data_IF_921172763279
#
_entry.id   IF_921172763279
#
_cell.length_a   1.000
_cell.length_b   1.000
_cell.length_c   1.000
_cell.angle_alpha   90.00
_cell.angle_beta   90.00
_cell.angle_gamma   90.00
#
_symmetry.space_group_name_H-M   'P 1'
#
loop_
_entity.id
_entity.type
_entity.pdbx_description
1 polymer ?
#
# COMPACT_ATOMS: atom_id res chain seq x y z
N UNK A 1 0.51 18.51 -0.97
CA UNK A 1 0.36 17.51 0.07
C UNK A 1 1.36 16.97 0.81
N UNK A 2 1.07 16.49 2.36
CA UNK A 2 2.13 15.73 2.71
C UNK A 2 1.64 14.15 3.05
N UNK A 3 1.87 13.50 2.46
CA UNK A 3 1.22 11.84 2.55
C UNK A 3 2.34 11.28 3.60
N UNK A 4 3.07 11.45 4.10
CA UNK A 4 4.12 11.55 5.24
C UNK A 4 3.17 11.54 6.50
N UNK A 5 2.74 12.30 6.85
CA UNK A 5 1.93 12.41 7.84
C UNK A 5 0.56 11.26 7.61
N UNK A 6 0.29 10.78 6.80
CA UNK A 6 -0.80 9.59 6.96
C UNK A 6 0.25 7.80 7.51
N UNK A 7 1.22 8.42 7.36
CA UNK A 7 1.89 7.02 7.76
C UNK A 7 2.40 7.10 9.22
N UNK A 8 1.64 6.74 10.64
CA UNK A 8 1.51 6.81 11.91
C UNK A 8 1.57 6.22 12.47
N UNK A 9 2.21 5.55 13.28
CA UNK A 9 2.13 4.59 13.91
C UNK A 9 1.08 4.75 14.74
N UNK A 10 -0.06 4.16 15.33
CA UNK A 10 -0.88 4.49 16.64
C UNK A 10 -1.25 3.73 17.32
N UNK A 11 -1.05 1.97 17.35
CA UNK A 11 -1.27 0.49 17.66
C UNK A 11 -2.61 0.45 17.06
N UNK A 12 -3.16 1.02 16.36
CA UNK A 12 -4.27 0.28 15.65
C UNK A 12 -4.08 -0.08 14.56
N UNK A 13 -4.24 -0.91 14.11
CA UNK A 13 -3.05 -1.59 12.35
C UNK A 13 -4.32 -1.16 11.45
N UNK A 14 -5.57 -1.10 11.79
CA UNK A 14 -6.79 -1.25 11.14
C UNK A 14 -7.33 -0.19 10.60
N UNK A 15 -7.31 1.03 11.58
CA UNK A 15 -7.27 2.48 11.41
C UNK A 15 -5.88 3.45 10.79
N UNK A 16 -4.98 3.06 10.75
CA UNK A 16 -3.55 2.91 10.43
C UNK A 16 -3.66 2.81 8.67
N UNK A 17 -3.63 1.51 8.73
CA UNK A 17 -4.32 0.98 7.13
C UNK A 17 -4.86 1.81 6.46
N UNK A 18 -5.98 2.14 6.86
CA UNK A 18 -7.66 2.61 6.21
C UNK A 18 -6.81 3.84 6.26
N UNK A 19 -5.58 5.07 7.03
CA UNK A 19 -5.71 6.19 6.48
C UNK A 19 -4.43 6.44 5.32
N UNK A 20 -3.65 5.79 5.58
CA UNK A 20 -2.81 5.29 4.17
C UNK A 20 -3.54 4.91 2.96
N UNK A 21 -4.25 4.17 3.03
CA UNK A 21 -4.95 3.56 1.31
C UNK A 21 -6.11 4.83 1.23
N UNK A 22 -6.83 5.42 2.02
CA UNK A 22 -7.69 6.82 2.00
C UNK A 22 -6.82 7.80 1.38
N UNK A 23 -5.91 8.28 1.85
CA UNK A 23 -4.76 9.22 1.41
C UNK A 23 -4.21 8.58 0.30
N UNK A 24 -4.00 7.37 -0.13
CA UNK A 24 -3.16 7.08 -1.43
C UNK A 24 -4.67 7.00 -2.70
N UNK A 25 -5.71 7.19 -2.28
CA UNK A 25 -6.67 6.92 -2.96
C UNK A 25 -7.19 8.26 -3.46
N UNK A 26 -7.10 9.41 -2.40
CA UNK A 26 -7.22 10.74 -2.61
C UNK A 26 -6.03 11.29 -3.38
N UNK A 27 -4.62 10.84 -3.23
CA UNK A 27 -3.73 11.77 -4.38
C UNK A 27 -3.70 11.19 -5.46
N UNK A 28 -4.37 9.96 -5.72
CA UNK A 28 -4.34 9.41 -7.27
C UNK A 28 -5.69 10.69 -7.81
N UNK A 29 -7.15 10.38 -7.15
CA UNK A 29 -7.80 11.42 -7.79
C UNK A 29 -7.51 12.68 -8.29
N UNK A 30 -6.62 13.64 -6.71
CA UNK A 30 -6.34 14.40 -7.07
C UNK A 30 -4.80 14.95 -8.20
N UNK A 31 -3.97 13.89 -8.58
CA UNK A 31 -3.38 13.84 -9.48
C UNK A 31 -3.28 13.26 -10.69
N UNK A 32 -4.10 12.28 -10.42
CA UNK A 32 -4.09 11.29 -11.87
C UNK A 32 -2.69 10.36 -12.12
N UNK A 33 -3.07 9.06 -12.18
CA UNK A 33 -1.82 8.19 -12.35
C UNK A 33 -0.60 8.50 -11.97
N UNK A 34 0.09 9.17 -11.16
CA UNK A 34 1.17 9.66 -10.88
C UNK A 34 1.98 8.12 -10.59
N UNK A 35 2.17 6.95 -10.17
CA UNK A 35 2.95 6.25 -10.29
C UNK A 35 2.79 4.93 -11.37
N UNK A 36 1.26 5.45 -12.28
CA UNK A 36 1.02 4.36 -13.14
C UNK A 36 1.82 5.00 -14.15
N UNK A 37 1.82 6.03 -14.62
CA UNK A 37 2.77 6.99 -15.56
C UNK A 37 4.51 6.40 -15.93
N UNK A 38 4.49 7.16 -14.22
CA UNK A 38 6.21 7.78 -14.18
C UNK A 38 6.95 6.28 -14.48
N UNK A 39 6.34 5.26 -13.89
CA UNK A 39 7.08 3.80 -13.63
C UNK A 39 8.26 3.65 -15.05
N UNK A 40 6.99 3.39 -15.83
CA UNK A 40 7.28 2.86 -18.06
C UNK A 40 8.09 4.23 -18.43
N UNK A 41 8.13 5.42 -17.54
CA UNK A 41 8.88 6.53 -18.28
C UNK A 41 10.07 7.35 -17.84
N UNK A 42 10.51 6.51 -16.65
CA UNK A 42 11.96 6.22 -16.17
C UNK A 42 13.21 5.61 -16.89
N UNK A 43 12.70 4.77 -17.65
CA UNK A 43 13.63 4.16 -18.35
C UNK A 43 14.08 5.04 -19.55
N UNK A 44 13.26 5.65 -19.90
CA UNK A 44 13.45 6.79 -21.31
C UNK A 44 13.69 8.32 -20.87
N UNK A 45 13.64 8.46 -19.77
CA UNK A 45 13.94 9.79 -19.14
C UNK A 45 14.32 9.64 -17.31
N UNK A 46 15.75 9.74 -17.54
CA UNK A 46 16.40 9.44 -16.58
C UNK A 46 16.19 10.57 -15.34
N UNK A 47 15.95 11.41 -15.93
CA UNK A 47 15.25 12.87 -15.37
C UNK A 47 14.13 12.86 -14.25
N UNK A 48 13.52 11.89 -14.70
CA UNK A 48 12.39 11.24 -13.91
C UNK A 48 12.45 10.92 -11.95
N UNK A 49 13.99 10.37 -12.68
CA UNK A 49 13.96 9.45 -11.32
C UNK A 49 14.71 10.55 -9.98
N UNK A 50 14.62 11.49 -10.14
CA UNK A 50 14.46 12.52 -8.94
C UNK A 50 12.83 12.91 -8.84
N UNK A 51 12.11 12.96 -9.56
CA UNK A 51 10.92 12.72 -9.33
C UNK A 51 10.30 11.68 -8.25
N UNK A 52 10.63 10.88 -8.55
CA UNK A 52 10.37 9.50 -7.80
C UNK A 52 10.76 9.35 -6.45
N UNK A 53 11.92 10.39 -5.76
CA UNK A 53 12.39 10.28 -4.75
C UNK A 53 11.27 10.33 -3.59
N UNK A 54 10.59 10.92 -3.97
CA UNK A 54 9.07 11.64 -2.95
C UNK A 54 8.20 10.40 -2.73
N UNK A 55 7.73 9.85 -3.78
CA UNK A 55 6.83 8.20 -3.79
C UNK A 55 7.87 7.34 -3.07
N UNK A 56 9.31 7.31 -3.86
CA UNK A 56 10.05 5.81 -2.48
C UNK A 56 9.89 6.13 -1.16
N UNK A 57 10.28 7.51 -0.98
CA UNK A 57 10.13 7.51 0.23
C UNK A 57 9.02 7.36 1.32
N UNK A 58 7.71 7.68 0.23
CA UNK A 58 6.37 6.81 1.29
C UNK A 58 6.05 5.67 1.08
N UNK A 59 6.64 4.84 -0.18
CA UNK A 59 6.71 3.55 0.10
C UNK A 59 7.39 2.66 0.95
N UNK A 60 9.05 3.38 1.15
CA UNK A 60 9.52 3.15 2.28
C UNK A 60 9.05 3.32 4.16
N UNK A 61 8.44 4.21 3.76
CA UNK A 61 7.56 4.59 5.18
C UNK A 61 6.53 3.92 5.76
N UNK A 62 6.04 3.51 4.52
CA UNK A 62 4.94 2.08 4.65
C UNK A 62 5.46 1.31 5.18
N UNK A 63 6.61 0.66 4.42
CA UNK A 63 7.23 -0.72 5.37
C UNK A 63 7.76 -0.32 6.31
N UNK A 64 8.02 0.80 6.92
CA UNK A 64 8.50 0.45 8.05
C UNK A 64 7.44 0.32 9.06
N UNK A 65 6.47 0.99 8.86
CA UNK A 65 5.42 1.18 9.73
C UNK A 65 4.30 -0.52 9.82
N UNK A 66 4.66 -1.40 8.53
CA UNK A 66 4.02 -2.84 8.66
C UNK A 66 5.66 -3.70 9.54
N UNK A 67 6.17 -3.19 9.19
CA UNK A 67 7.53 -3.99 9.99
C UNK A 67 7.19 -3.51 11.60
N UNK A 68 6.57 -2.79 12.09
CA UNK A 68 6.62 -2.43 13.34
C UNK A 68 5.78 -2.82 14.25
N UNK A 69 4.52 -3.69 12.86
CA UNK A 69 3.99 -4.06 13.61
C UNK A 69 3.83 -5.75 13.41
N UNK A 70 4.74 -5.96 12.48
CA UNK A 70 5.04 -7.42 12.18
C UNK A 70 5.92 -7.86 13.74
N UNK A 71 6.68 -6.86 13.89
CA UNK A 71 7.65 -7.09 14.86
C UNK A 71 6.69 -7.24 16.76
N UNK A 72 6.07 -6.47 16.51
CA UNK A 72 4.79 -7.13 17.24
C UNK A 72 3.97 -8.19 17.30
N UNK A 73 3.88 -8.78 16.79
CA UNK A 73 3.50 -9.81 15.72
C UNK A 73 1.81 -9.24 15.68
N UNK A 74 1.07 -8.66 15.03
CA UNK A 74 -0.17 -8.09 14.82
C UNK A 74 0.02 -8.48 13.78
N UNK A 75 1.28 -8.36 12.77
CA UNK A 75 1.26 -9.07 11.50
C UNK A 75 2.21 -10.01 11.36
N UNK A 76 1.95 -10.79 10.56
CA UNK A 76 2.85 -12.54 9.75
C UNK A 76 4.55 -11.85 9.72
N UNK A 77 5.28 -11.98 10.35
CA UNK A 77 6.48 -11.74 9.57
C UNK A 77 6.61 -12.46 8.09
N UNK A 78 7.05 -11.38 7.33
CA UNK A 78 7.21 -11.24 5.76
C UNK A 78 8.14 -9.95 5.40
N UNK A 79 8.87 -9.93 4.26
CA UNK A 79 9.57 -8.99 4.09
C UNK A 79 8.45 -7.50 3.69
N UNK A 80 9.20 -6.46 4.67
CA UNK A 80 8.36 -4.98 4.78
C UNK A 80 7.69 -4.57 3.48
N UNK A 81 8.72 -4.78 2.54
CA UNK A 81 8.03 -3.88 0.90
C UNK A 81 7.12 -4.98 0.17
N UNK A 82 7.39 -6.05 0.54
CA UNK A 82 6.35 -6.92 -0.38
C UNK A 82 4.85 -7.23 0.52
N UNK A 83 4.99 -6.36 2.05
CA UNK A 83 3.84 -5.98 2.99
C UNK A 83 3.09 -4.94 2.02
N UNK A 84 4.23 -3.83 2.18
CA UNK A 84 3.56 -2.75 1.41
C UNK A 84 3.52 -2.84 -0.11
N UNK A 85 3.88 -3.36 -0.71
CA UNK A 85 3.36 -3.66 -2.55
C UNK A 85 2.02 -4.11 -2.32
N UNK A 86 1.54 -5.39 -1.27
CA UNK A 86 0.87 -6.19 -1.54
C UNK A 86 -0.44 -5.25 -1.08
N UNK A 87 -0.13 -4.42 -0.37
CA UNK A 87 -1.16 -3.45 0.34
C UNK A 87 -1.61 -1.78 -0.93
N UNK A 88 -0.57 -1.58 -1.46
CA UNK A 88 -0.58 -0.78 -2.34
C UNK A 88 -0.78 -1.34 -3.77
N UNK A 89 -0.50 -2.21 -4.09
CA UNK A 89 -0.29 -2.81 -5.76
C UNK A 89 -1.03 -2.98 -6.05
N UNK A 90 -2.70 -3.16 -5.71
CA UNK A 90 -4.38 -3.34 -6.31
C UNK A 90 -4.50 -1.81 -6.33
N UNK A 91 -4.25 -1.05 -6.16
CA UNK A 91 -4.55 0.54 -6.02
C UNK A 91 -3.88 0.69 -7.26
N UNK A 92 -2.77 0.73 -7.10
CA UNK A 92 -1.98 1.00 -8.55
C UNK A 92 -1.85 0.43 -9.66
N UNK A 93 -2.67 -1.21 -9.64
CA UNK A 93 -3.12 -1.49 -10.83
C UNK A 93 -4.66 -0.71 -10.92
N UNK A 94 -5.21 -0.87 -10.15
CA UNK A 94 -6.51 -0.08 -10.50
C UNK A 94 -6.50 1.69 -11.47
N UNK A 95 -5.52 2.23 -10.74
CA UNK A 95 -4.95 3.37 -11.47
C UNK A 95 -4.60 3.66 -13.10
N UNK A 96 -4.39 2.81 -13.09
CA UNK A 96 -3.41 1.88 -14.67
C UNK A 96 -4.53 1.73 -15.47
N UNK A 97 -5.72 1.45 -14.59
CA UNK A 97 -7.22 1.04 -15.94
C UNK A 97 -7.43 2.64 -15.82
N UNK A 98 -7.75 3.33 -15.50
CA UNK A 98 -8.68 4.57 -15.37
C UNK A 98 -8.23 5.13 -16.87
N UNK A 99 -9.27 5.58 -17.54
CA UNK A 99 -9.85 6.14 -18.77
C UNK A 99 -9.20 4.98 -19.83
N UNK A 100 -9.30 3.84 -19.34
CA UNK A 100 -9.18 2.86 -20.47
C UNK A 100 -10.63 2.36 -20.63
N UNK A 101 -10.78 1.12 -21.85
CA UNK A 101 -12.19 0.31 -21.98
C UNK A 101 -12.65 -0.59 -20.48
N UNK A 102 -11.14 -0.98 -20.20
CA UNK A 102 -11.71 -2.02 -18.66
C UNK A 102 -11.53 -1.22 -17.34
N UNK A 103 -11.44 0.20 -17.80
CA UNK A 103 -12.31 0.69 -16.67
C UNK A 103 -13.88 0.04 -15.71
N UNK A 104 -14.75 0.58 -16.81
CA UNK A 104 -15.99 0.14 -16.96
C UNK A 104 -16.11 -1.25 -16.62
N UNK A 105 -15.22 -2.56 -16.22
CA UNK A 105 -15.11 -3.85 -15.70
C UNK A 105 -14.73 -3.78 -13.97
N UNK A 106 -14.36 -2.54 -13.99
CA UNK A 106 -12.99 -2.48 -12.59
C UNK A 106 -14.45 -2.42 -11.47
N UNK A 107 -14.75 -2.96 -10.24
CA UNK A 107 -15.58 -2.23 -9.46
C UNK A 107 -15.36 -1.57 -8.16
N UNK A 108 -15.93 -0.16 -8.05
CA UNK A 108 -15.56 0.35 -6.86
C UNK A 108 -14.64 0.16 -5.65
N UNK A 109 -13.27 -0.11 -5.49
CA UNK A 109 -12.80 -0.16 -4.42
C UNK A 109 -13.28 0.86 -3.49
N UNK A 110 -13.62 -0.29 -2.34
CA UNK A 110 -13.77 -0.03 -0.86
C UNK A 110 -12.93 -0.13 0.25
N UNK A 111 -12.39 1.39 0.47
CA UNK A 111 -10.71 0.96 1.09
C UNK A 111 -11.10 -0.02 2.47
N UNK A 112 -12.07 0.26 3.16
CA UNK A 112 -12.19 -0.45 4.53
C UNK A 112 -12.21 -2.26 3.92
N UNK A 113 -12.74 -2.38 3.03
CA UNK A 113 -12.60 -3.90 2.90
C UNK A 113 -11.55 -4.14 1.91
N UNK A 114 -10.88 -3.68 1.62
CA UNK A 114 -9.33 -3.79 1.21
C UNK A 114 -8.41 -4.14 2.08
N UNK A 115 -8.53 -2.99 2.79
CA UNK A 115 -7.83 -3.42 4.42
C UNK A 115 -8.33 -4.40 4.93
N UNK A 116 -9.52 -4.93 5.17
CA UNK A 116 -9.91 -5.98 5.72
C UNK A 116 -9.15 -7.22 5.16
N UNK A 117 -9.12 -7.26 3.93
CA UNK A 117 -8.59 -8.45 3.26
C UNK A 117 -7.38 -8.22 3.19
N UNK A 118 -6.49 -7.46 3.38
CA UNK A 118 -4.84 -7.53 3.54
C UNK A 118 -4.61 -7.72 4.55
N UNK A 119 -5.45 -7.40 5.91
CA UNK A 119 -5.39 -8.06 7.19
C UNK A 119 -6.10 -9.60 7.85
N UNK A 120 -6.54 -9.76 6.94
CA UNK A 120 -7.16 -11.30 6.76
C UNK A 120 -6.24 -12.18 6.29
N UNK A 121 -5.76 -11.85 5.29
CA UNK A 121 -4.50 -12.36 4.80
C UNK A 121 -2.90 -12.75 5.33
N UNK A 122 -3.03 -11.48 6.89
CA UNK A 122 -1.51 -11.15 7.43
C UNK A 122 -1.41 -11.08 8.62
N UNK A 123 -2.96 -11.34 9.02
CA UNK A 123 -2.79 -11.37 10.70
C UNK A 123 -1.63 -12.11 11.24
N UNK A 124 -1.09 -11.53 12.20
CA UNK A 124 0.07 -12.64 12.94
C UNK A 124 -1.15 -14.21 13.37
N UNK A 125 -0.45 -14.80 13.11
CA UNK A 125 -0.83 -16.21 13.99
C UNK A 125 0.02 -16.22 15.13
N UNK A 126 -0.90 -16.22 15.96
CA UNK A 126 0.11 -16.64 17.47
C UNK A 126 0.27 -17.91 17.40
N UNK A 127 1.17 -18.13 18.41
CA UNK A 127 2.46 -19.09 18.14
C UNK A 127 1.07 -20.45 18.14
N UNK A 128 1.70 -21.14 16.68
CA UNK A 128 1.07 -22.12 16.05
C UNK A 128 1.42 -23.16 17.95
N UNK A 129 0.43 -23.43 18.07
CA UNK A 129 0.20 -24.65 19.19
C UNK A 129 0.88 -26.12 18.16
N UNK A 130 1.62 -26.33 18.73
CA UNK A 130 2.51 -27.54 17.29
C UNK A 130 1.27 -28.50 18.65
N UNK A 131 0.35 -29.06 17.03
CA UNK A 131 -0.19 -30.47 17.26
C UNK A 131 0.85 -31.35 17.30
N UNK A 132 0.95 -31.28 18.71
CA UNK A 132 1.96 -33.26 18.69
C UNK A 132 0.50 -34.24 18.61
N UNK A 133 1.19 -34.87 17.55
CA UNK A 133 0.57 -36.37 17.95
C UNK A 133 -0.73 -36.77 16.56
#
# INVERSE_FOLDING_TARGET
>A
MNFEAAVRYTGDVTADLLRIVERYLMLMRAHGEFMAVLIPEMHRHPELRDAMARPLRVMQAIAELLARYQQKGVLRQEHPLHSAAALLGPLVYFAMARGTTFEAQIPPMKPETHVRHFLEGRRGRGPLKHFEK
#
